data_IF_808978274775
#
_entry.id   IF_808978274775
#
_cell.length_a   1.000
_cell.length_b   1.000
_cell.length_c   1.000
_cell.angle_alpha   90.00
_cell.angle_beta   90.00
_cell.angle_gamma   90.00
#
_symmetry.space_group_name_H-M   'P 1'
#
loop_
_entity.id
_entity.type
_entity.pdbx_description
1 polymer ?
#
# COMPACT_ATOMS: atom_id res chain seq x y z
N UNK A 1 17.74 -22.34 -16.49
CA UNK A 1 18.77 -20.60 -16.10
C UNK A 1 18.83 -21.03 -15.16
N UNK A 2 20.54 -20.44 -13.79
CA UNK A 2 20.42 -20.59 -12.28
C UNK A 2 20.35 -19.26 -12.42
N UNK A 3 19.44 -18.49 -11.29
CA UNK A 3 19.43 -16.97 -10.72
C UNK A 3 20.22 -16.78 -9.74
N UNK A 4 20.50 -15.47 -9.29
CA UNK A 4 20.89 -15.06 -8.29
C UNK A 4 20.28 -15.13 -6.95
N UNK A 5 19.36 -15.69 -7.30
CA UNK A 5 17.83 -16.28 -6.13
C UNK A 5 18.33 -17.73 -5.66
N UNK A 6 18.85 -18.34 -6.82
CA UNK A 6 18.93 -19.93 -6.70
C UNK A 6 20.72 -20.01 -5.72
N UNK A 7 21.25 -19.37 -5.90
CA UNK A 7 22.53 -19.08 -5.61
C UNK A 7 22.40 -19.19 -4.21
N UNK A 8 21.70 -17.86 -3.42
CA UNK A 8 21.46 -17.52 -2.25
C UNK A 8 20.64 -18.37 -1.49
N UNK A 9 19.56 -19.27 -2.39
CA UNK A 9 18.83 -20.35 -1.13
C UNK A 9 19.14 -21.61 -1.85
N UNK A 10 20.30 -22.23 -2.64
CA UNK A 10 20.23 -23.17 -2.98
C UNK A 10 22.40 -23.52 -3.05
N UNK A 11 22.96 -22.31 -3.17
CA UNK A 11 24.15 -22.30 -3.76
C UNK A 11 25.33 -23.33 -3.48
N UNK A 12 25.10 -24.70 -2.38
CA UNK A 12 25.94 -25.96 -1.85
C UNK A 12 25.44 -26.52 -3.25
N UNK A 13 24.63 -26.41 -3.66
CA UNK A 13 23.76 -27.34 -4.68
C UNK A 13 25.01 -27.09 -6.21
N UNK A 14 25.10 -26.49 -6.53
CA UNK A 14 26.07 -25.44 -7.58
C UNK A 14 27.87 -25.14 -7.41
N UNK A 15 28.04 -25.24 -5.79
CA UNK A 15 29.67 -24.97 -5.27
C UNK A 15 30.28 -26.29 -6.49
N UNK A 16 31.61 -25.72 -6.81
CA UNK A 16 32.68 -26.04 -7.78
C UNK A 16 32.02 -26.15 -9.00
N UNK A 17 30.84 -26.02 -9.27
CA UNK A 17 30.15 -26.34 -10.96
C UNK A 17 30.74 -24.87 -11.46
N UNK A 18 30.59 -24.85 -13.28
CA UNK A 18 30.78 -24.31 -13.75
C UNK A 18 28.54 -23.57 -14.00
N UNK A 19 28.62 -22.53 -13.92
CA UNK A 19 27.63 -21.32 -13.88
C UNK A 19 27.18 -20.70 -14.84
N UNK A 20 25.98 -20.40 -15.15
CA UNK A 20 25.46 -19.00 -16.33
C UNK A 20 24.74 -18.25 -15.92
N UNK A 21 25.59 -17.03 -15.65
CA UNK A 21 24.42 -15.75 -15.30
C UNK A 21 23.88 -14.30 -15.97
N UNK A 22 23.22 -14.02 -15.93
CA UNK A 22 22.87 -12.71 -16.90
C UNK A 22 22.26 -11.91 -16.05
N UNK A 23 22.81 -10.40 -15.65
CA UNK A 23 22.62 -9.55 -14.88
C UNK A 23 23.20 -7.99 -15.50
N UNK A 24 22.74 -7.49 -14.17
CA UNK A 24 22.94 -5.66 -14.42
C UNK A 24 24.13 -5.49 -13.51
N UNK A 25 25.14 -5.16 -13.63
CA UNK A 25 26.68 -4.38 -13.10
C UNK A 25 25.55 -3.28 -12.03
N UNK A 26 25.69 -3.85 -10.33
CA UNK A 26 25.08 -3.13 -9.56
C UNK A 26 26.35 -1.98 -8.73
N UNK A 27 27.49 -2.69 -9.03
CA UNK A 27 28.72 -2.08 -8.41
C UNK A 27 29.99 -2.55 -9.21
N UNK A 28 31.21 -1.77 -9.48
CA UNK A 28 32.48 -2.41 -9.83
C UNK A 28 33.76 -1.70 -9.06
N UNK A 29 34.48 -2.87 -8.58
CA UNK A 29 35.78 -2.22 -8.47
C UNK A 29 37.23 -2.72 -9.02
N UNK A 30 38.16 -2.18 -9.68
CA UNK A 30 39.07 -2.74 -10.15
C UNK A 30 40.14 -2.35 -9.05
N UNK A 31 40.88 -3.47 -9.13
CA UNK A 31 42.29 -3.78 -8.72
C UNK A 31 43.57 -4.40 -9.24
N UNK A 32 43.62 -3.39 -10.82
CA UNK A 32 44.54 -3.48 -11.62
C UNK A 32 44.61 -5.05 -12.05
N UNK A 33 45.06 -5.48 -11.32
CA UNK A 33 45.20 -7.51 -12.17
C UNK A 33 43.95 -8.51 -11.56
N UNK A 34 42.86 -7.66 -10.78
CA UNK A 34 41.75 -8.23 -11.01
C UNK A 34 40.81 -7.28 -10.71
N UNK A 35 38.83 -7.82 -10.44
CA UNK A 35 38.62 -6.92 -10.61
C UNK A 35 37.13 -7.59 -9.49
N UNK A 36 36.20 -6.90 -9.04
CA UNK A 36 35.00 -7.15 -8.53
C UNK A 36 33.86 -6.59 -9.22
N UNK A 37 32.74 -7.39 -9.25
CA UNK A 37 31.27 -6.97 -10.22
C UNK A 37 30.11 -7.44 -9.22
N UNK A 38 29.38 -6.91 -8.39
CA UNK A 38 28.14 -7.03 -8.00
C UNK A 38 26.96 -6.99 -8.89
N UNK A 39 26.85 -8.12 -9.09
CA UNK A 39 25.66 -8.69 -10.28
C UNK A 39 24.11 -8.95 -9.78
N UNK A 40 23.10 -8.42 -10.12
CA UNK A 40 22.15 -8.19 -10.09
C UNK A 40 21.20 -8.84 -10.80
N UNK A 41 20.63 -10.05 -11.29
CA UNK A 41 19.46 -10.34 -12.49
C UNK A 41 18.29 -9.67 -11.90
N UNK A 42 17.62 -9.26 -11.05
CA UNK A 42 16.35 -9.01 -10.32
C UNK A 42 15.58 -10.07 -9.38
N UNK A 43 16.50 -10.92 -9.54
CA UNK A 43 15.73 -12.47 -8.81
C UNK A 43 15.62 -12.09 -7.24
N UNK A 44 16.94 -11.51 -6.91
CA UNK A 44 17.15 -11.38 -5.28
C UNK A 44 17.14 -10.76 -5.13
N UNK A 45 16.80 -9.55 -3.74
CA UNK A 45 17.50 -8.27 -3.34
C UNK A 45 18.82 -8.19 -3.28
N UNK A 46 19.85 -9.05 -2.90
CA UNK A 46 20.83 -9.22 -3.02
C UNK A 46 21.29 -9.36 -4.64
N UNK A 47 22.82 -8.91 -5.07
CA UNK A 47 23.53 -9.01 -5.81
C UNK A 47 24.77 -10.13 -5.47
N UNK A 48 24.87 -10.98 -6.45
CA UNK A 48 25.84 -12.09 -6.43
C UNK A 48 27.79 -11.08 -6.79
N UNK A 49 28.87 -11.57 -6.25
CA UNK A 49 29.91 -10.92 -6.12
C UNK A 49 30.32 -12.28 -7.84
N UNK A 50 30.74 -11.69 -8.59
CA UNK A 50 31.96 -11.65 -9.63
C UNK A 50 33.25 -11.53 -9.63
N UNK A 51 34.11 -12.25 -9.20
CA UNK A 51 35.54 -12.32 -9.78
C UNK A 51 35.85 -12.29 -10.73
N UNK A 52 36.80 -11.47 -10.90
CA UNK A 52 37.46 -11.61 -12.62
C UNK A 52 38.56 -11.09 -12.44
N UNK A 53 39.80 -11.66 -13.86
CA UNK A 53 41.00 -11.67 -13.31
C UNK A 53 41.75 -10.88 -14.85
N UNK A 54 43.08 -10.63 -14.93
CA UNK A 54 43.65 -10.51 -16.08
C UNK A 54 43.71 -11.19 -17.49
N UNK A 55 43.82 -12.74 -16.82
CA UNK A 55 43.55 -14.01 -17.52
C UNK A 55 42.14 -13.90 -18.64
N UNK A 56 41.06 -13.10 -18.25
CA UNK A 56 40.21 -12.76 -19.04
C UNK A 56 40.01 -11.87 -20.54
N UNK A 57 39.94 -12.74 -21.54
CA UNK A 57 40.04 -12.17 -22.79
C UNK A 57 39.62 -10.47 -22.87
N UNK A 58 38.15 -10.09 -22.40
CA UNK A 58 38.84 -8.73 -22.54
C UNK A 58 38.27 -7.90 -20.82
N UNK A 59 39.37 -8.20 -20.22
CA UNK A 59 39.69 -7.62 -18.75
C UNK A 59 39.73 -6.31 -19.04
N UNK A 60 40.54 -5.30 -19.91
CA UNK A 60 40.19 -3.64 -19.84
C UNK A 60 39.30 -3.12 -20.33
N UNK A 61 38.03 -4.41 -21.06
CA UNK A 61 36.92 -3.70 -21.20
C UNK A 61 35.62 -3.73 -20.01
N UNK A 62 35.89 -4.84 -19.64
CA UNK A 62 35.12 -5.43 -18.65
C UNK A 62 35.44 -4.33 -16.90
N UNK A 63 36.82 -4.11 -16.60
CA UNK A 63 37.23 -3.35 -15.95
C UNK A 63 36.74 -1.93 -15.83
N UNK A 64 36.01 -1.29 -17.20
CA UNK A 64 35.60 0.04 -17.58
C UNK A 64 33.83 0.08 -17.34
N UNK A 65 33.54 -1.28 -17.30
CA UNK A 65 32.31 -0.85 -17.42
C UNK A 65 31.30 -0.21 -16.07
N UNK A 66 30.42 0.38 -16.41
CA UNK A 66 29.91 1.21 -15.69
C UNK A 66 28.53 0.45 -14.93
N UNK A 67 27.77 1.53 -13.83
CA UNK A 67 26.40 0.72 -13.17
C UNK A 67 25.19 0.96 -14.50
N UNK A 68 24.95 -0.04 -14.13
CA UNK A 68 23.32 -0.50 -15.11
C UNK A 68 23.77 -1.17 -16.31
N UNK A 69 25.15 -0.91 -16.70
CA UNK A 69 25.58 -2.15 -17.65
C UNK A 69 24.84 -3.60 -17.57
N UNK A 70 25.07 -4.30 -18.90
CA UNK A 70 24.39 -5.69 -19.04
C UNK A 70 25.51 -6.78 -19.58
N UNK A 71 25.61 -7.62 -18.35
CA UNK A 71 26.56 -8.59 -18.85
C UNK A 71 25.84 -9.82 -19.00
N UNK A 72 26.73 -11.20 -19.09
CA UNK A 72 26.50 -12.85 -19.27
C UNK A 72 27.68 -12.86 -18.18
N UNK A 73 28.09 -13.92 -17.43
CA UNK A 73 29.00 -14.24 -17.08
C UNK A 73 29.29 -15.75 -16.94
N UNK A 74 29.55 -15.91 -17.28
CA UNK A 74 30.36 -17.95 -17.59
C UNK A 74 31.26 -18.28 -16.11
N UNK A 75 31.32 -18.62 -15.29
CA UNK A 75 31.91 -18.80 -14.45
C UNK A 75 31.91 -20.17 -13.44
N UNK A 76 32.73 -20.00 -12.58
CA UNK A 76 32.54 -21.56 -11.42
C UNK A 76 32.06 -20.84 -10.12
N UNK A 77 31.47 -21.24 -9.15
CA UNK A 77 30.99 -21.05 -8.34
C UNK A 77 31.77 -21.36 -7.06
N UNK A 78 31.89 -20.13 -6.31
CA UNK A 78 33.35 -20.79 -5.07
C UNK A 78 32.85 -20.27 -4.03
N UNK A 79 33.30 -20.55 -2.83
CA UNK A 79 33.15 -20.46 -1.58
C UNK A 79 34.11 -19.01 -1.83
N UNK A 80 33.72 -17.79 -1.19
CA UNK A 80 34.07 -16.76 -0.60
C UNK A 80 35.48 -16.21 0.04
N UNK A 81 36.43 -15.75 -0.58
CA UNK A 81 37.37 -15.92 0.61
C UNK A 81 37.15 -14.36 1.47
N UNK A 82 36.16 -13.30 1.15
CA UNK A 82 35.97 -11.99 1.70
C UNK A 82 34.87 -11.87 2.93
N UNK A 83 34.44 -11.92 4.05
CA UNK A 83 34.05 -11.78 4.88
C UNK A 83 32.47 -11.11 4.45
N UNK A 84 32.30 -10.45 3.48
CA UNK A 84 31.10 -9.77 3.25
C UNK A 84 30.05 -10.86 2.27
N UNK A 85 29.98 -12.00 2.06
CA UNK A 85 29.33 -13.03 1.67
C UNK A 85 30.18 -14.24 1.51
N UNK A 86 28.65 -15.79 1.54
CA UNK A 86 29.74 -16.43 1.65
C UNK A 86 29.91 -17.51 0.60
N UNK A 87 29.24 -17.02 -0.95
CA UNK A 87 29.87 -17.68 -2.25
C UNK A 87 30.06 -16.25 -3.21
N UNK A 88 30.97 -17.02 -4.21
CA UNK A 88 31.34 -16.08 -5.06
C UNK A 88 31.24 -16.44 -6.51
N UNK A 89 31.04 -15.96 -7.89
CA UNK A 89 31.66 -16.41 -9.12
C UNK A 89 32.78 -16.04 -9.38
N UNK A 90 33.79 -17.03 -10.17
CA UNK A 90 35.06 -16.90 -10.49
C UNK A 90 34.67 -16.39 -11.83
N UNK A 91 34.68 -15.97 -12.47
CA UNK A 91 34.58 -15.29 -14.72
C UNK A 91 35.49 -15.98 -14.98
N UNK A 92 35.13 -17.31 -15.84
CA UNK A 92 36.20 -17.89 -16.99
C UNK A 92 35.57 -16.79 -18.54
N UNK A 93 34.61 -16.48 -18.73
CA UNK A 93 34.04 -15.23 -19.52
C UNK A 93 32.91 -14.44 -19.20
N UNK A 94 33.34 -13.23 -19.45
CA UNK A 94 32.28 -12.19 -19.20
C UNK A 94 31.51 -11.60 -20.67
N UNK A 95 30.79 -11.87 -20.94
CA UNK A 95 30.32 -11.26 -22.49
C UNK A 95 29.38 -9.34 -22.17
N UNK A 96 29.46 -8.81 -22.75
CA UNK A 96 28.78 -7.28 -22.67
C UNK A 96 27.74 -7.14 -23.35
N UNK A 97 26.31 -7.15 -23.08
CA UNK A 97 25.62 -7.11 -24.17
C UNK A 97 25.38 -5.52 -24.38
N UNK A 98 25.65 -5.02 -23.31
CA UNK A 98 25.47 -3.02 -23.28
C UNK A 98 25.83 -2.60 -22.42
N UNK A 99 27.08 -1.80 -22.79
CA UNK A 99 27.35 -0.66 -22.09
C UNK A 99 26.39 0.48 -21.78
N UNK A 100 26.11 0.76 -20.59
CA UNK A 100 25.61 1.80 -19.92
C UNK A 100 26.09 2.98 -20.15
N UNK A 101 25.32 3.99 -20.38
CA UNK A 101 25.86 5.24 -21.03
C UNK A 101 26.21 6.29 -19.70
N UNK A 102 27.14 6.84 -19.89
CA UNK A 102 28.11 7.99 -18.87
C UNK A 102 27.27 8.61 -18.17
N UNK A 103 25.97 9.02 -19.06
CA UNK A 103 24.89 10.15 -18.04
C UNK A 103 23.69 9.32 -17.80
N UNK A 104 24.02 8.02 -17.25
CA UNK A 104 22.84 7.40 -16.97
C UNK A 104 22.81 8.05 -14.99
N UNK A 105 21.82 8.43 -14.49
CA UNK A 105 21.72 9.16 -13.59
C UNK A 105 21.99 9.04 -12.29
N UNK A 106 21.35 7.35 -11.76
CA UNK A 106 21.77 6.72 -10.55
C UNK A 106 23.08 6.16 -10.34
N UNK A 107 23.95 6.95 -10.32
CA UNK A 107 25.46 6.88 -10.24
C UNK A 107 25.92 5.95 -8.64
N UNK A 108 26.93 5.82 -8.39
CA UNK A 108 27.06 5.16 -7.01
C UNK A 108 27.76 6.28 -5.91
N UNK A 109 26.27 7.02 -5.68
CA UNK A 109 26.62 8.05 -4.62
C UNK A 109 25.00 8.12 -4.08
N UNK A 110 24.56 8.73 -2.55
CA UNK A 110 23.51 8.61 -2.03
C UNK A 110 22.87 9.53 -2.62
N UNK A 111 21.35 9.16 -3.51
CA UNK A 111 20.07 9.82 -3.98
C UNK A 111 19.27 10.60 -3.05
N UNK A 112 18.65 11.50 -2.95
CA UNK A 112 17.31 12.33 -2.16
C UNK A 112 15.99 11.61 -2.77
N UNK A 113 15.31 11.47 -1.74
CA UNK A 113 13.85 10.66 -3.06
C UNK A 113 13.32 11.54 -3.20
N UNK A 114 13.43 12.98 -3.27
CA UNK A 114 12.92 13.60 -4.11
C UNK A 114 13.31 13.98 -5.68
N UNK A 115 14.73 13.64 -5.62
CA UNK A 115 15.73 13.21 -6.90
C UNK A 115 15.36 12.08 -7.22
N UNK A 116 14.79 10.52 -6.68
CA UNK A 116 14.12 9.67 -7.32
C UNK A 116 12.96 9.62 -7.90
N UNK A 117 12.18 10.74 -6.77
CA UNK A 117 10.58 10.70 -7.59
C UNK A 117 10.62 11.19 -8.70
N UNK A 118 11.55 12.03 -9.24
CA UNK A 118 12.14 12.71 -10.30
C UNK A 118 12.21 11.86 -11.95
N UNK A 119 12.55 10.39 -11.26
CA UNK A 119 13.33 9.15 -11.94
C UNK A 119 12.59 8.06 -11.60
N UNK A 120 11.11 8.05 -11.32
CA UNK A 120 10.20 6.71 -10.94
C UNK A 120 10.58 6.23 -11.77
N UNK A 121 10.89 5.81 -13.17
CA UNK A 121 10.91 4.81 -13.93
C UNK A 121 12.48 4.28 -14.21
N UNK A 122 13.42 4.99 -13.32
CA UNK A 122 14.50 4.07 -12.95
C UNK A 122 14.78 3.92 -11.39
N UNK A 123 14.19 4.76 -10.58
CA UNK A 123 14.66 4.48 -9.11
C UNK A 123 14.42 3.03 -8.38
N UNK A 124 13.50 1.77 -9.26
CA UNK A 124 13.36 0.43 -8.76
C UNK A 124 15.33 -0.33 -8.90
N UNK A 125 15.94 0.68 -9.50
CA UNK A 125 17.00 -0.49 -9.70
C UNK A 125 18.00 0.39 -8.31
N UNK A 126 17.55 1.10 -7.53
CA UNK A 126 18.49 1.67 -6.29
C UNK A 126 17.86 0.44 -4.94
N UNK A 127 19.06 0.14 -4.47
CA UNK A 127 18.33 -1.19 -2.94
C UNK A 127 17.03 -0.55 -2.56
N UNK A 128 16.81 1.13 -2.29
CA UNK A 128 15.62 0.95 -0.90
C UNK A 128 14.18 1.16 -2.19
N UNK A 129 14.28 1.01 -3.42
CA UNK A 129 13.06 0.89 -3.87
C UNK A 129 12.88 -0.24 -4.49
N UNK A 130 13.95 -0.97 -4.97
CA UNK A 130 14.17 -2.69 -5.17
C UNK A 130 12.98 -3.33 -3.99
N UNK A 131 14.01 -2.96 -2.70
CA UNK A 131 13.30 -3.33 -1.38
C UNK A 131 11.77 -3.25 -1.31
N UNK A 132 11.54 -1.94 -1.27
CA UNK A 132 10.37 -1.32 -1.04
C UNK A 132 8.87 -2.27 -2.49
N UNK A 133 9.69 -2.15 -3.70
CA UNK A 133 9.00 -2.42 -4.97
C UNK A 133 8.69 -4.25 -4.64
N UNK A 134 9.87 -4.93 -4.15
CA UNK A 134 9.62 -6.24 -3.50
C UNK A 134 8.66 -7.15 -2.39
N UNK A 135 8.59 -5.92 -1.30
CA UNK A 135 7.77 -6.04 -0.22
C UNK A 135 5.94 -5.65 -0.67
N UNK A 136 5.87 -4.54 -1.13
CA UNK A 136 4.59 -4.21 -2.14
C UNK A 136 4.04 -5.51 -2.74
N UNK A 137 4.88 -5.92 -3.08
CA UNK A 137 4.40 -7.76 -4.92
C UNK A 137 3.86 -8.78 -3.38
N UNK A 138 4.66 -9.16 -2.76
CA UNK A 138 4.57 -10.23 -1.45
C UNK A 138 3.27 -9.34 -0.83
N UNK A 139 2.72 -8.37 -0.23
CA UNK A 139 2.37 -7.70 0.36
C UNK A 139 0.92 -8.01 -0.32
N UNK A 140 0.65 -7.52 -1.59
CA UNK A 140 -0.78 -7.88 -2.52
C UNK A 140 -0.91 -9.54 -2.52
N UNK A 141 -0.03 -10.17 -2.71
CA UNK A 141 -0.19 -12.07 -2.86
C UNK A 141 -0.82 -11.99 -0.99
N UNK A 142 -0.19 -11.40 0.19
CA UNK A 142 -0.47 -11.82 1.50
C UNK A 142 -2.09 -11.73 1.89
N UNK A 143 -2.14 -10.33 0.96
CA UNK A 143 -3.88 -10.40 1.42
C UNK A 143 -4.37 -10.93 0.57
N UNK A 144 -4.30 -11.35 -0.65
CA UNK A 144 -5.25 -11.95 -1.26
C UNK A 144 -5.16 -13.33 -0.54
N UNK A 145 -3.74 -14.06 -0.62
CA UNK A 145 -4.08 -15.03 0.54
C UNK A 145 -4.30 -15.35 1.52
N UNK A 146 -4.88 -14.45 3.03
CA UNK A 146 -5.13 -14.28 3.85
C UNK A 146 -7.07 -14.65 3.74
N UNK A 147 -7.10 -13.65 2.54
CA UNK A 147 -8.98 -13.59 2.38
C UNK A 147 -9.23 -14.97 1.88
N UNK A 148 -8.67 -15.57 1.17
CA UNK A 148 -8.42 -16.64 0.22
C UNK A 148 -8.67 -17.50 0.86
N UNK A 149 -7.85 -17.86 1.95
CA UNK A 149 -7.65 -18.82 2.88
C UNK A 149 -9.15 -18.63 3.97
N UNK A 150 -9.53 -17.71 4.35
CA UNK A 150 -10.78 -17.53 5.33
C UNK A 150 -12.12 -17.53 4.77
N UNK A 151 -12.02 -18.08 3.15
CA UNK A 151 -13.21 -17.84 2.48
C UNK A 151 -13.76 -17.16 1.92
N UNK A 152 -13.30 -15.86 1.75
CA UNK A 152 -13.85 -14.54 1.04
C UNK A 152 -13.71 -14.76 -0.27
N UNK A 153 -14.84 -13.95 -1.14
CA UNK A 153 -14.74 -13.83 -2.39
C UNK A 153 -14.04 -12.88 -2.88
N UNK A 154 -13.32 -12.62 -3.53
CA UNK A 154 -12.70 -11.72 -4.32
C UNK A 154 -13.89 -10.78 -5.34
N UNK A 155 -13.89 -9.53 -5.41
CA UNK A 155 -15.17 -9.20 -6.33
C UNK A 155 -14.59 -7.85 -6.65
N UNK A 156 -14.29 -7.83 -8.10
CA UNK A 156 -14.03 -6.89 -9.09
C UNK A 156 -14.89 -5.22 -8.63
N UNK A 157 -14.59 -4.84 -8.27
CA UNK A 157 -15.39 -3.65 -7.85
C UNK A 157 -15.58 -2.08 -9.31
N UNK A 158 -16.34 -1.58 -9.90
CA UNK A 158 -16.43 -0.77 -10.84
C UNK A 158 -14.98 0.32 -10.83
N UNK A 159 -14.23 0.36 -11.04
CA UNK A 159 -13.35 1.91 -11.37
C UNK A 159 -14.12 3.05 -11.77
N UNK A 160 -15.02 3.02 -12.74
CA UNK A 160 -15.74 3.96 -12.88
C UNK A 160 -16.94 3.97 -12.08
N UNK A 161 -18.01 5.51 -11.78
CA UNK A 161 -18.92 5.04 -11.21
C UNK A 161 -19.67 5.97 -11.49
N UNK A 162 -21.20 6.17 -11.25
CA UNK A 162 -22.22 7.34 -11.48
C UNK A 162 -22.44 7.42 -10.05
N UNK A 163 -21.92 6.95 -8.84
CA UNK A 163 -22.42 7.02 -7.34
C UNK A 163 -20.94 7.61 -6.47
N UNK A 164 -21.22 8.77 -5.51
CA UNK A 164 -20.08 8.97 -4.54
C UNK A 164 -20.44 8.10 -3.40
N UNK A 165 -19.39 7.03 -3.57
CA UNK A 165 -19.61 6.47 -2.23
C UNK A 165 -19.29 6.67 -0.50
N UNK A 166 -18.51 8.05 -0.40
CA UNK A 166 -18.26 8.58 0.56
C UNK A 166 -19.49 9.97 0.66
N UNK A 167 -20.21 10.14 -0.44
CA UNK A 167 -21.16 10.94 -0.18
C UNK A 167 -21.18 12.81 -0.12
N UNK A 168 -19.57 13.23 0.00
CA UNK A 168 -18.80 14.42 -0.30
C UNK A 168 -17.51 14.39 -1.22
N UNK A 169 -17.11 13.15 -2.13
CA UNK A 169 -15.93 12.90 -2.10
C UNK A 169 -15.49 13.85 -3.30
N UNK A 170 -14.36 14.52 -3.22
CA UNK A 170 -13.45 15.42 -4.85
C UNK A 170 -13.20 13.95 -5.38
N UNK A 171 -14.00 14.07 -6.40
CA UNK A 171 -13.92 12.98 -7.93
C UNK A 171 -13.30 13.78 -9.12
N UNK A 172 -12.36 12.57 -9.61
CA UNK A 172 -11.86 12.58 -10.93
C UNK A 172 -13.30 12.55 -11.85
N UNK A 173 -13.75 13.66 -12.73
CA UNK A 173 -15.02 13.07 -13.51
C UNK A 173 -14.00 12.49 -15.07
N UNK A 174 -14.41 11.45 -15.34
CA UNK A 174 -14.67 10.54 -16.24
C UNK A 174 -15.56 10.88 -17.74
N UNK A 175 -15.13 11.52 -19.00
CA UNK A 175 -15.74 12.25 -19.70
C UNK A 175 -15.41 12.31 -21.09
N UNK A 176 -16.07 11.61 -21.95
CA UNK A 176 -15.69 11.67 -23.38
C UNK A 176 -16.39 13.24 -24.27
N UNK A 177 -17.10 14.34 -23.52
CA UNK A 177 -17.63 15.46 -24.20
C UNK A 177 -16.37 16.24 -24.59
N UNK A 178 -16.01 17.09 -25.85
CA UNK A 178 -15.37 17.99 -26.23
C UNK A 178 -15.41 19.12 -24.92
N UNK A 179 -14.58 19.42 -24.65
CA UNK A 179 -14.25 20.32 -23.28
C UNK A 179 -14.30 22.40 -23.88
N UNK A 180 -14.52 21.91 -25.55
CA UNK A 180 -14.12 23.26 -25.96
C UNK A 180 -15.63 23.72 -26.47
N UNK A 181 -16.15 22.43 -26.42
CA UNK A 181 -17.59 22.23 -26.97
C UNK A 181 -18.91 21.16 -26.21
N UNK A 182 -18.78 21.85 -24.62
CA UNK A 182 -20.11 21.08 -24.08
C UNK A 182 -21.49 21.33 -24.68
N UNK A 183 -22.09 20.20 -24.76
CA UNK A 183 -23.21 19.84 -25.10
C UNK A 183 -24.07 20.57 -23.45
N UNK A 184 -25.15 20.93 -24.12
CA UNK A 184 -26.27 22.05 -22.58
C UNK A 184 -27.58 22.18 -22.59
N UNK A 185 -27.92 21.57 -21.96
CA UNK A 185 -29.62 21.14 -21.77
C UNK A 185 -30.02 23.01 -21.59
N UNK A 186 -31.06 22.93 -21.62
CA UNK A 186 -32.13 24.19 -21.82
C UNK A 186 -31.75 25.22 -20.39
N UNK A 187 -31.39 24.30 -19.27
CA UNK A 187 -31.13 25.36 -18.12
C UNK A 187 -29.60 25.95 -17.70
N UNK A 188 -28.68 25.82 -19.20
CA UNK A 188 -27.44 25.80 -19.02
C UNK A 188 -26.57 24.72 -18.66
N UNK A 189 -26.68 23.64 -17.99
CA UNK A 189 -26.33 22.80 -17.59
C UNK A 189 -25.57 21.85 -18.43
N UNK A 190 -24.73 21.10 -18.16
CA UNK A 190 -24.03 20.32 -19.28
C UNK A 190 -25.16 19.17 -19.26
N UNK A 191 -25.05 18.23 -20.36
CA UNK A 191 -26.21 17.49 -21.05
C UNK A 191 -25.42 16.06 -21.05
N UNK A 192 -24.76 15.76 -19.85
CA UNK A 192 -24.08 14.25 -19.74
C UNK A 192 -24.96 13.18 -20.53
N UNK A 193 -26.00 13.54 -20.73
CA UNK A 193 -27.17 12.16 -21.87
C UNK A 193 -26.25 11.79 -22.98
N UNK A 194 -25.64 12.88 -23.63
CA UNK A 194 -24.60 12.88 -24.86
C UNK A 194 -23.33 12.13 -24.60
N UNK A 195 -22.82 12.48 -23.27
CA UNK A 195 -21.63 11.13 -23.12
C UNK A 195 -21.62 9.71 -23.23
N UNK A 196 -20.74 9.31 -22.60
CA UNK A 196 -20.49 8.04 -23.10
C UNK A 196 -21.45 7.25 -22.58
N UNK A 197 -21.47 7.32 -21.41
CA UNK A 197 -22.50 6.38 -20.46
C UNK A 197 -23.76 6.90 -20.46
N UNK A 198 -23.88 8.23 -20.63
CA UNK A 198 -25.73 8.38 -20.74
C UNK A 198 -25.60 9.49 -19.75
N UNK A 199 -24.71 9.37 -18.80
CA UNK A 199 -24.87 10.06 -17.93
C UNK A 199 -23.17 10.91 -17.11
N UNK A 200 -23.48 11.58 -16.20
CA UNK A 200 -22.33 12.15 -15.12
C UNK A 200 -21.38 10.84 -14.21
N UNK A 201 -20.45 10.52 -14.98
CA UNK A 201 -19.55 9.75 -14.25
C UNK A 201 -17.84 10.01 -13.83
N UNK A 202 -17.41 9.09 -12.95
CA UNK A 202 -16.50 9.96 -12.07
C UNK A 202 -15.44 8.95 -11.86
N UNK A 203 -14.19 8.59 -11.53
CA UNK A 203 -13.18 7.53 -10.96
C UNK A 203 -13.93 7.28 -9.18
N UNK A 204 -13.59 6.11 -8.89
CA UNK A 204 -14.36 6.04 -8.12
C UNK A 204 -13.61 6.22 -6.41
N UNK A 205 -13.80 6.70 -5.85
CA UNK A 205 -13.19 7.00 -4.10
C UNK A 205 -13.50 5.62 -3.32
N UNK A 206 -14.07 4.70 -3.41
CA UNK A 206 -14.13 3.39 -3.00
C UNK A 206 -15.18 2.11 -3.97
N UNK A 207 -14.45 1.31 -3.50
CA UNK A 207 -15.59 -0.26 -4.41
C UNK A 207 -16.69 -0.75 -3.04
N UNK A 208 -16.77 -0.22 -1.56
CA UNK A 208 -17.49 -0.63 -0.66
C UNK A 208 -18.69 -0.73 -1.26
N UNK A 209 -19.58 -0.18 -1.48
CA UNK A 209 -21.68 0.09 -1.99
C UNK A 209 -21.23 -0.89 -2.93
N UNK A 210 -20.64 -1.34 -3.97
CA UNK A 210 -20.73 -2.31 -4.57
C UNK A 210 -20.61 -3.84 -3.92
N UNK A 211 -18.97 -3.99 -3.36
CA UNK A 211 -18.82 -5.20 -2.88
C UNK A 211 -19.99 -5.56 -1.78
N UNK A 212 -20.65 -4.54 -1.07
CA UNK A 212 -21.65 -4.82 0.07
C UNK A 212 -22.62 -5.68 -0.87
N UNK A 213 -23.21 -5.67 -2.29
CA UNK A 213 -24.30 -5.96 -2.86
C UNK A 213 -23.48 -7.58 -3.21
N UNK A 214 -22.87 -7.95 -2.86
CA UNK A 214 -22.19 -9.27 -3.37
C UNK A 214 -22.34 -10.06 -1.82
N UNK A 215 -21.80 -9.34 -0.54
CA UNK A 215 -22.11 -9.69 0.41
C UNK A 215 -23.53 -10.39 0.54
N UNK A 216 -24.51 -10.13 0.22
CA UNK A 216 -26.19 -10.56 0.54
C UNK A 216 -25.92 -12.22 -0.51
N UNK A 217 -24.91 -12.85 -1.41
CA UNK A 217 -24.85 -13.89 -2.27
C UNK A 217 -23.69 -14.56 -1.32
N UNK A 218 -22.40 -13.99 -0.97
CA UNK A 218 -21.32 -15.08 -0.76
C UNK A 218 -20.94 -14.68 0.80
N UNK A 219 -21.71 -13.81 1.15
CA UNK A 219 -21.76 -14.02 2.62
C UNK A 219 -19.99 -13.35 3.06
N UNK A 220 -19.12 -13.51 2.62
CA UNK A 220 -17.57 -12.95 3.40
C UNK A 220 -17.26 -12.36 1.60
N UNK A 221 -17.16 -11.29 1.41
CA UNK A 221 -16.40 -10.63 0.15
C UNK A 221 -15.63 -9.73 0.60
N UNK A 222 -14.92 -9.26 -0.55
CA UNK A 222 -13.58 -8.16 -0.73
C UNK A 222 -13.23 -7.43 -2.08
N UNK A 223 -13.15 -6.46 -1.99
CA UNK A 223 -12.61 -5.54 -3.30
C UNK A 223 -10.97 -5.38 -2.82
N UNK A 224 -9.76 -5.11 -3.73
CA UNK A 224 -9.05 -5.02 -3.66
C UNK A 224 -8.33 -3.88 -5.27
N UNK A 225 -8.87 -3.04 -5.01
CA UNK A 225 -8.69 -1.95 -6.23
C UNK A 225 -8.25 -0.49 -6.27
N UNK A 226 -8.09 0.08 -7.15
CA UNK A 226 -7.40 1.22 -7.43
C UNK A 226 -8.89 2.46 -6.52
N UNK A 227 -8.36 3.43 -5.87
CA UNK A 227 -9.07 4.41 -6.17
C UNK A 227 -8.40 5.67 -5.89
N UNK A 228 -9.56 6.99 -6.09
CA UNK A 228 -9.14 8.49 -6.57
C UNK A 228 -9.85 9.37 -5.96
N UNK A 229 -8.89 10.13 -4.87
CA UNK A 229 -9.44 11.21 -4.80
C UNK A 229 -9.11 12.70 -5.07
N UNK A 230 -9.80 13.50 -5.79
CA UNK A 230 -8.94 14.59 -6.40
C UNK A 230 -8.75 15.64 -5.62
N UNK A 231 -9.01 15.44 -4.47
CA UNK A 231 -8.45 16.46 -2.76
C UNK A 231 -7.17 17.28 -3.25
N UNK A 232 -7.34 18.17 -3.32
CA UNK A 232 -5.59 19.33 -3.62
C UNK A 232 -5.09 18.97 -2.19
N UNK A 233 -4.53 18.09 -1.77
CA UNK A 233 -3.74 17.67 -0.14
C UNK A 233 -2.13 17.50 -1.13
N UNK A 234 -1.62 18.18 -0.42
CA UNK A 234 0.31 18.46 -0.51
C UNK A 234 0.76 17.53 0.52
N UNK A 235 0.01 16.50 1.58
CA UNK A 235 0.99 15.93 2.55
C UNK A 235 1.51 14.41 1.82
N UNK A 236 2.64 14.04 2.77
CA UNK A 236 3.23 12.79 3.18
C UNK A 236 2.43 11.71 2.77
N UNK A 237 1.02 11.59 3.41
CA UNK A 237 0.13 10.67 3.43
C UNK A 237 -0.92 10.66 2.25
N UNK A 238 -0.69 11.84 1.72
CA UNK A 238 -2.21 11.53 0.61
C UNK A 238 -1.59 11.37 -1.02
N UNK A 239 -1.81 10.51 -1.63
CA UNK A 239 -2.26 10.50 -3.44
C UNK A 239 -3.21 10.75 -4.32
N UNK A 240 -3.30 11.43 -4.68
CA UNK A 240 -4.55 10.97 -5.79
C UNK A 240 -4.95 9.62 -6.35
N UNK A 241 -4.27 8.57 -6.75
CA UNK A 241 -4.44 7.30 -6.62
C UNK A 241 -3.88 6.49 -5.85
N UNK A 242 -4.38 5.85 -5.25
CA UNK A 242 -3.61 4.82 -4.08
C UNK A 242 -5.30 3.45 -4.33
N UNK A 243 -4.45 2.44 -3.75
CA UNK A 243 -5.66 1.11 -3.55
C UNK A 243 -5.65 1.01 -2.01
N UNK A 244 -7.52 -0.21 -2.68
CA UNK A 244 -7.96 0.21 -1.05
C UNK A 244 -8.10 -1.39 -0.71
N UNK A 245 -8.20 -2.01 0.17
CA UNK A 245 -8.71 -3.17 1.02
C UNK A 245 -10.04 -3.32 1.13
N UNK A 246 -11.07 -3.35 0.95
CA UNK A 246 -11.94 -3.36 1.73
C UNK A 246 -13.20 -4.93 1.60
N UNK A 247 -13.13 -5.56 3.01
CA UNK A 247 -13.64 -6.50 2.77
C UNK A 247 -15.42 -6.37 3.86
N UNK A 248 -16.48 -7.14 3.03
CA UNK A 248 -17.37 -7.15 3.70
C UNK A 248 -18.21 -8.59 4.78
N UNK A 249 -18.27 -8.40 5.86
CA UNK A 249 -19.04 -10.13 6.21
C UNK A 249 -20.31 -9.97 6.71
N UNK A 250 -21.41 -10.74 6.11
CA UNK A 250 -22.55 -10.72 6.28
C UNK A 250 -22.43 -11.67 7.95
N UNK A 251 -23.60 -11.39 8.48
CA UNK A 251 -23.95 -11.61 9.95
C UNK A 251 -22.95 -11.63 10.80
N UNK A 252 -21.62 -10.46 10.62
CA UNK A 252 -21.22 -9.58 11.73
C UNK A 252 -21.16 -8.63 12.11
N UNK A 253 -21.03 -8.33 13.63
CA UNK A 253 -21.13 -7.10 14.07
C UNK A 253 -19.98 -6.23 13.95
N UNK A 254 -19.99 -5.29 14.56
CA UNK A 254 -18.66 -4.62 15.09
C UNK A 254 -17.45 -5.29 15.63
N UNK A 255 -18.07 -6.02 16.19
CA UNK A 255 -16.62 -6.76 17.33
C UNK A 255 -16.43 -7.76 16.25
N UNK A 256 -16.97 -8.46 15.93
CA UNK A 256 -16.50 -9.52 14.73
C UNK A 256 -15.32 -9.22 13.31
N UNK A 257 -16.31 -7.26 12.83
CA UNK A 257 -14.91 -6.63 11.98
C UNK A 257 -13.83 -6.50 12.68
N UNK A 258 -13.67 -5.93 14.18
CA UNK A 258 -12.64 -5.55 14.82
C UNK A 258 -11.39 -6.73 14.83
N UNK A 259 -12.39 -8.15 15.20
CA UNK A 259 -11.50 -9.08 15.29
C UNK A 259 -10.49 -9.65 13.67
N UNK A 260 -11.25 -9.65 12.67
CA UNK A 260 -11.37 -9.67 11.30
C UNK A 260 -10.12 -8.72 10.73
N UNK A 261 -10.12 -7.43 11.31
CA UNK A 261 -8.86 -6.23 10.72
C UNK A 261 -7.97 -6.75 11.87
N UNK A 262 -7.58 -7.30 12.54
CA UNK A 262 -6.96 -7.41 13.57
C UNK A 262 -5.97 -8.85 12.95
N UNK A 263 -6.84 -9.58 12.83
CA UNK A 263 -6.02 -11.07 12.02
C UNK A 263 -5.19 -10.83 11.32
N UNK A 264 -5.96 -9.83 9.89
CA UNK A 264 -5.58 -9.83 8.69
C UNK A 264 -4.20 -8.97 9.06
N UNK A 265 -4.02 -7.89 9.97
CA UNK A 265 -3.14 -6.99 9.94
C UNK A 265 -2.33 -7.98 10.33
N UNK A 266 -2.16 -8.08 11.45
CA UNK A 266 -1.41 -9.71 11.94
C UNK A 266 -0.76 -10.88 11.25
N UNK A 267 -1.35 -11.86 10.13
CA UNK A 267 -0.93 -12.40 9.09
C UNK A 267 -0.42 -11.67 8.44
N UNK A 268 -0.55 -10.51 7.47
CA UNK A 268 -0.01 -9.87 6.52
C UNK A 268 1.76 -9.30 6.66
N UNK A 269 1.58 -8.78 8.55
CA UNK A 269 2.87 -8.61 8.99
C UNK A 269 3.66 -9.36 8.96
N UNK A 270 3.51 -10.78 9.71
CA UNK A 270 3.79 -11.96 9.82
C UNK A 270 4.23 -12.33 8.31
N UNK A 271 3.28 -12.45 7.26
CA UNK A 271 4.04 -13.24 6.20
C UNK A 271 5.33 -12.52 5.26
N UNK A 272 5.06 -11.03 5.24
CA UNK A 272 5.95 -10.23 4.79
C UNK A 272 7.26 -10.32 5.31
N UNK A 273 7.58 -10.23 6.94
CA UNK A 273 8.14 -10.47 7.55
C UNK A 273 9.43 -12.17 7.13
N UNK A 274 8.72 -13.06 7.22
CA UNK A 274 8.67 -14.23 6.80
C UNK A 274 9.27 -14.37 5.04
N UNK A 275 8.97 -13.65 4.46
CA UNK A 275 8.77 -13.74 2.72
C UNK A 275 10.01 -13.00 2.61
N UNK A 276 9.77 -11.58 3.06
CA UNK A 276 11.18 -10.54 2.81
C UNK A 276 12.08 -10.37 3.98
N UNK A 277 13.02 -11.35 4.52
CA UNK A 277 13.63 -10.82 5.71
C UNK A 277 14.75 -10.48 4.89
N UNK A 278 15.43 -10.55 3.38
CA UNK A 278 16.50 -9.39 3.19
C UNK A 278 16.06 -8.17 3.17
N UNK A 279 14.85 -7.76 2.60
CA UNK A 279 14.34 -6.11 2.45
C UNK A 279 13.99 -6.10 4.02
N UNK A 280 13.42 -6.56 4.61
CA UNK A 280 12.97 -6.17 6.05
C UNK A 280 14.18 -5.85 7.04
N UNK A 281 15.31 -6.67 6.78
CA UNK A 281 16.44 -6.17 7.35
C UNK A 281 16.68 -4.80 7.07
N UNK A 282 16.86 -4.74 5.61
CA UNK A 282 17.26 -3.59 5.06
C UNK A 282 16.55 -2.38 5.82
N UNK A 283 15.62 -2.33 5.59
CA UNK A 283 14.42 -1.46 6.01
C UNK A 283 14.63 -0.81 7.42
N UNK A 284 14.91 -2.14 8.04
CA UNK A 284 15.37 -1.74 10.01
C UNK A 284 16.79 -1.19 10.18
N UNK A 285 17.76 -1.23 9.32
CA UNK A 285 18.85 -1.05 9.42
C UNK A 285 19.24 0.16 8.82
N UNK A 286 18.53 0.74 7.60
CA UNK A 286 18.64 2.30 6.84
C UNK A 286 17.86 2.99 6.51
N UNK A 287 16.33 2.65 7.31
CA UNK A 287 14.85 3.66 6.96
C UNK A 287 14.42 4.23 8.39
N UNK A 288 14.09 3.17 8.81
CA UNK A 288 13.33 3.08 10.30
C UNK A 288 14.11 1.73 11.34
N UNK A 289 15.00 2.39 12.22
CA UNK A 289 15.44 2.09 13.42
C UNK A 289 14.72 1.71 14.04
N UNK A 290 14.53 0.33 14.69
CA UNK A 290 14.10 -0.19 15.43
C UNK A 290 12.04 -0.37 14.85
N UNK A 291 12.46 -0.70 13.69
CA UNK A 291 11.15 -1.25 12.73
C UNK A 291 10.80 -2.83 13.00
N UNK A 292 11.75 -3.47 13.70
CA UNK A 292 11.55 -4.90 13.91
C UNK A 292 10.64 -4.75 15.40
N UNK A 293 10.71 -3.90 16.47
CA UNK A 293 10.30 -4.15 17.30
C UNK A 293 8.70 -3.41 17.33
N UNK A 294 9.23 -2.42 16.66
CA UNK A 294 7.28 -2.04 16.60
C UNK A 294 6.55 -2.67 15.55
N UNK A 295 7.17 -3.86 14.65
CA UNK A 295 6.09 -4.69 14.14
C UNK A 295 5.53 -6.03 15.35
N UNK A 296 6.91 -6.22 15.79
CA UNK A 296 6.44 -7.26 16.51
C UNK A 296 5.66 -6.89 17.93
N UNK A 297 5.69 -5.74 18.41
CA UNK A 297 4.75 -5.16 19.25
C UNK A 297 2.77 -5.32 18.30
N UNK A 298 3.23 -5.02 17.34
CA UNK A 298 1.40 -5.66 17.02
C UNK A 298 1.25 -7.09 16.74
N UNK A 299 2.36 -7.82 16.22
CA UNK A 299 2.40 -9.14 16.22
C UNK A 299 1.67 -10.21 17.76
N UNK A 300 2.52 -9.26 18.88
CA UNK A 300 2.55 -10.26 20.11
C UNK A 300 1.67 -9.20 20.96
N UNK A 301 0.59 -8.58 20.73
CA UNK A 301 -0.11 -8.17 21.73
C UNK A 301 -1.60 -8.22 21.22
N UNK A 302 -2.44 -8.48 21.55
CA UNK A 302 -3.97 -7.86 21.56
C UNK A 302 -4.43 -6.29 21.63
N UNK A 303 -4.88 -5.99 20.42
CA UNK A 303 -5.47 -4.95 20.16
C UNK A 303 -5.89 -3.92 21.06
N UNK A 304 -5.74 -2.87 21.65
CA UNK A 304 -6.77 -1.70 21.95
C UNK A 304 -7.72 -1.67 21.59
N UNK A 305 -8.97 -1.25 22.31
CA UNK A 305 -10.76 -1.11 22.33
C UNK A 305 -10.70 0.09 22.93
N UNK A 306 -11.56 1.33 22.89
CA UNK A 306 -11.91 2.31 23.35
C UNK A 306 -12.34 2.85 22.95
N UNK A 307 -13.94 3.09 23.04
CA UNK A 307 -15.06 4.28 22.35
C UNK A 307 -14.47 6.08 22.30
N UNK A 308 -15.02 6.09 21.41
CA UNK A 308 -14.10 7.93 20.55
C UNK A 308 -14.88 8.74 21.98
N UNK A 309 -15.99 8.40 23.07
CA UNK A 309 -15.89 9.10 24.41
C UNK A 309 -14.69 9.02 25.31
N UNK A 310 -14.80 7.96 25.08
CA UNK A 310 -12.97 7.79 26.43
C UNK A 310 -12.12 7.84 25.86
N UNK A 311 -11.57 7.87 24.50
CA UNK A 311 -10.85 8.56 23.77
C UNK A 311 -10.69 10.09 24.12
N UNK A 312 -11.68 11.03 23.77
CA UNK A 312 -11.30 12.37 24.04
C UNK A 312 -11.32 12.82 25.69
N UNK A 313 -12.05 11.58 26.73
CA UNK A 313 -11.41 11.85 27.70
C UNK A 313 -10.24 11.94 28.76
N UNK A 314 -9.44 10.75 27.56
CA UNK A 314 -7.71 10.43 27.62
C UNK A 314 -7.36 11.62 27.33
N UNK A 315 -7.84 12.09 26.28
CA UNK A 315 -6.88 13.23 25.36
C UNK A 315 -6.42 14.69 26.40
N UNK A 316 -7.92 14.88 27.19
CA UNK A 316 -8.39 15.82 27.64
C UNK A 316 -8.00 15.70 29.20
N UNK A 317 -7.45 14.52 30.06
CA UNK A 317 -6.29 14.42 30.99
C UNK A 317 -5.03 14.50 30.81
N UNK A 318 -4.83 14.40 29.38
CA UNK A 318 -3.37 13.51 29.08
C UNK A 318 -2.12 14.98 29.96
N UNK A 319 -2.60 16.10 30.25
CA UNK A 319 -1.80 17.33 30.04
C UNK A 319 -1.07 17.51 28.96
N UNK A 320 -1.28 17.23 27.64
CA UNK A 320 -0.75 17.34 26.88
C UNK A 320 -1.08 18.87 26.15
N UNK A 321 -0.70 19.78 25.62
CA UNK A 321 -0.75 20.57 24.65
C UNK A 321 -0.54 20.24 23.52
N UNK A 322 -2.02 19.70 22.91
CA UNK A 322 -2.21 20.01 21.57
C UNK A 322 -2.36 20.83 20.83
N UNK A 323 -1.87 21.20 19.20
CA UNK A 323 -2.02 22.14 18.47
C UNK A 323 -3.95 22.12 17.79
N UNK A 324 -4.55 21.11 18.04
CA UNK A 324 -5.58 21.07 17.46
C UNK A 324 -6.74 20.90 18.73
N UNK A 325 -7.76 21.59 18.92
CA UNK A 325 -8.26 20.92 20.71
C UNK A 325 -8.77 20.03 20.44
N UNK A 326 -9.36 19.37 21.01
CA UNK A 326 -9.65 18.47 22.04
C UNK A 326 -11.27 18.55 22.33
N UNK A 327 -11.68 18.45 22.09
CA UNK A 327 -13.47 18.28 22.20
C UNK A 327 -14.39 17.45 21.20
N UNK A 328 -15.46 16.59 22.09
CA UNK A 328 -16.36 15.66 21.81
C UNK A 328 -17.11 16.76 20.62
N UNK A 329 -17.17 15.38 19.14
CA UNK A 329 -17.57 16.08 18.21
C UNK A 329 -17.31 16.24 17.02
N UNK A 330 -15.35 16.42 16.86
CA UNK A 330 -14.53 16.97 16.05
C UNK A 330 -13.86 15.76 15.71
N UNK A 331 -13.26 15.78 14.69
CA UNK A 331 -12.45 14.32 13.97
C UNK A 331 -11.40 14.62 15.05
N UNK A 332 -10.51 13.30 15.01
CA UNK A 332 -9.65 12.94 15.78
C UNK A 332 -8.43 13.43 14.82
N UNK A 333 -7.61 14.70 15.10
CA UNK A 333 -6.01 14.68 14.39
C UNK A 333 -4.99 14.02 14.84
N UNK A 334 -4.01 13.58 13.67
CA UNK A 334 -3.11 12.99 13.57
C UNK A 334 -2.26 13.00 15.05
N UNK A 335 -2.14 13.83 15.25
CA UNK A 335 -1.66 14.71 16.96
C UNK A 335 -2.25 13.31 18.00
N UNK A 336 -3.75 13.39 17.95
CA UNK A 336 -4.35 13.07 18.85
C UNK A 336 -4.43 11.11 18.67
N UNK A 337 -4.57 10.81 17.17
CA UNK A 337 -3.91 9.61 17.17
C UNK A 337 -3.23 8.97 17.78
N UNK A 338 -2.17 9.74 17.31
CA UNK A 338 -0.44 9.40 17.88
C UNK A 338 -0.35 9.13 19.37
N UNK A 339 -0.45 9.82 20.25
CA UNK A 339 -0.99 10.18 21.22
C UNK A 339 -1.82 8.97 21.93
N UNK A 340 -2.59 8.37 21.46
CA UNK A 340 -3.53 7.40 21.99
C UNK A 340 -2.65 6.53 21.57
N UNK A 341 -2.41 5.41 20.38
CA UNK A 341 -1.67 4.77 20.13
C UNK A 341 -0.11 4.44 20.37
N UNK A 342 0.66 5.64 20.59
CA UNK A 342 2.20 5.52 20.78
C UNK A 342 2.09 5.92 22.17
N UNK A 343 2.12 6.97 23.02
CA UNK A 343 2.10 7.45 24.59
C UNK A 343 1.04 6.58 25.53
N UNK A 344 -0.41 6.37 24.72
CA UNK A 344 -1.20 5.68 26.11
C UNK A 344 -1.21 4.32 26.18
N UNK A 345 -1.43 3.79 24.96
CA UNK A 345 -2.22 2.42 25.01
C UNK A 345 -0.64 1.71 24.51
N UNK A 346 0.24 2.52 24.17
CA UNK A 346 1.29 1.69 23.32
C UNK A 346 1.32 0.88 22.76
N UNK A 347 0.53 0.07 21.69
CA UNK A 347 0.26 -0.72 21.06
C UNK A 347 -1.22 -0.26 20.02
N UNK A 348 -1.38 -1.25 19.22
CA UNK A 348 -2.35 -0.55 18.09
C UNK A 348 -3.55 -0.27 18.41
N UNK A 349 -4.88 -0.04 18.88
CA UNK A 349 -6.16 0.55 19.26
C UNK A 349 -7.23 0.81 18.24
N UNK A 350 -7.88 0.16 18.70
CA UNK A 350 -9.19 0.46 17.77
C UNK A 350 -10.37 1.72 18.68
N UNK A 351 -10.67 2.65 18.06
CA UNK A 351 -11.52 3.81 18.39
C UNK A 351 -13.08 3.40 18.08
N UNK A 352 -13.70 3.19 18.74
CA UNK A 352 -15.05 3.11 18.30
C UNK A 352 -16.26 4.16 18.07
N UNK A 353 -17.37 4.06 18.29
CA UNK A 353 -18.66 4.88 18.15
C UNK A 353 -18.97 5.73 18.71
N UNK A 354 -18.31 6.74 17.10
CA UNK A 354 -18.27 7.80 16.50
C UNK A 354 -19.20 9.11 16.92
N UNK A 355 -19.20 9.78 16.98
CA UNK A 355 -20.58 11.01 16.53
C UNK A 355 -20.86 10.92 14.84
N UNK A 356 -22.07 10.27 15.08
CA UNK A 356 -22.77 10.26 13.56
C UNK A 356 -22.35 11.39 12.78
N UNK A 357 -22.22 12.86 12.92
CA UNK A 357 -22.21 14.23 12.41
C UNK A 357 -20.71 13.95 11.84
N UNK A 358 -19.40 13.17 11.74
CA UNK A 358 -18.73 13.12 11.78
C UNK A 358 -17.97 11.97 10.70
N UNK A 359 -19.01 10.70 10.58
CA UNK A 359 -18.98 9.65 9.83
C UNK A 359 -20.08 9.67 9.01
N UNK A 360 -19.77 8.66 7.88
CA UNK A 360 -20.62 8.78 6.68
C UNK A 360 -22.14 8.05 6.64
N UNK A 361 -22.81 8.32 6.03
CA UNK A 361 -24.52 8.13 6.27
C UNK A 361 -24.86 6.41 6.09
N UNK A 362 -23.92 5.40 5.87
CA UNK A 362 -23.91 4.06 5.69
C UNK A 362 -24.05 3.70 7.27
N UNK A 363 -23.23 3.74 8.25
CA UNK A 363 -22.65 3.13 8.95
C UNK A 363 -23.80 2.88 10.10
N UNK A 364 -24.36 2.05 10.89
CA UNK A 364 -25.57 1.81 11.95
C UNK A 364 -25.33 2.90 13.47
N UNK A 365 -26.80 3.42 13.05
CA UNK A 365 -26.64 4.36 14.53
C UNK A 365 -26.79 3.22 15.80
N UNK A 366 -26.04 4.12 16.83
CA UNK A 366 -26.34 3.30 17.85
C UNK A 366 -27.66 3.88 18.52
N UNK A 367 -28.22 3.08 19.63
CA UNK A 367 -29.43 3.04 20.56
C UNK A 367 -29.14 5.01 21.12
N UNK A 368 -28.16 5.38 21.52
CA UNK A 368 -28.11 6.83 22.09
C UNK A 368 -28.65 7.85 20.71
N UNK A 369 -28.86 7.41 19.50
CA UNK A 369 -29.02 8.08 18.61
C UNK A 369 -27.96 9.23 17.86
N UNK A 370 -27.14 9.27 18.72
CA UNK A 370 -25.51 10.19 18.64
C UNK A 370 -24.54 9.60 18.22
N UNK A 371 -24.47 8.58 18.60
CA UNK A 371 -23.13 7.72 18.04
C UNK A 371 -23.69 7.03 16.71
N UNK A 372 -22.65 6.36 15.83
CA UNK A 372 -22.54 5.57 14.77
C UNK A 372 -21.16 3.90 15.31
N UNK A 373 -21.75 3.00 14.81
CA UNK A 373 -20.97 2.06 15.15
C UNK A 373 -19.99 1.92 14.31
N UNK A 374 -19.09 2.59 14.21
CA UNK A 374 -17.65 3.09 13.60
C UNK A 374 -16.45 2.35 14.17
N UNK A 375 -15.17 1.77 13.36
CA UNK A 375 -14.25 1.82 13.75
C UNK A 375 -12.98 2.72 13.32
N UNK A 376 -12.26 2.72 13.63
CA UNK A 376 -10.99 2.89 13.36
C UNK A 376 -9.68 2.50 13.93
N UNK A 377 -8.37 2.03 13.15
CA UNK A 377 -7.65 0.81 13.90
C UNK A 377 -6.07 2.08 13.93
N UNK A 378 -5.97 2.49 15.00
CA UNK A 378 -4.71 3.57 15.00
C UNK A 378 -3.48 2.24 15.15
N UNK A 379 -2.26 2.82 14.56
CA UNK A 379 -1.15 1.86 14.99
C UNK A 379 -0.19 2.69 15.65
N UNK A 380 1.03 2.22 16.34
CA UNK A 380 2.15 3.69 16.77
C UNK A 380 2.69 3.95 15.48
N UNK A 381 2.85 5.03 15.38
CA UNK A 381 4.12 5.35 14.32
C UNK A 381 3.48 5.93 12.43
N UNK A 382 2.21 5.80 13.00
CA UNK A 382 1.34 5.95 11.23
C UNK A 382 -0.33 6.88 11.91
N UNK A 383 -0.68 6.35 13.12
CA UNK A 383 -2.13 6.73 13.27
C UNK A 383 -2.92 5.81 12.58
N UNK A 384 -4.20 6.31 11.92
CA UNK A 384 -5.13 5.49 11.52
C UNK A 384 -5.12 4.93 10.46
N UNK A 385 -5.06 3.46 10.10
CA UNK A 385 -4.65 2.50 9.00
C UNK A 385 -5.71 2.08 8.27
N UNK A 386 -6.72 1.32 9.30
CA UNK A 386 -8.29 0.95 8.81
C UNK A 386 -9.18 2.00 9.51
N UNK A 387 -9.99 2.50 8.63
CA UNK A 387 -11.25 2.51 9.03
C UNK A 387 -12.72 1.26 8.64
N UNK A 388 -13.51 1.76 9.69
CA UNK A 388 -14.41 0.59 9.54
C UNK A 388 -16.03 0.83 9.97
N UNK A 389 -17.26 -0.16 9.72
CA UNK A 389 -18.22 -0.04 10.46
C UNK A 389 -19.06 -0.68 10.82
N UNK A 390 -19.79 -1.66 10.94
CA UNK A 390 -21.22 -2.18 11.07
C UNK A 390 -21.95 -1.14 10.28
N UNK A 391 -22.37 -1.66 9.15
CA UNK A 391 -23.43 -1.38 8.44
C UNK A 391 -25.13 -0.71 8.69
N UNK A 392 -25.83 0.29 7.92
CA UNK A 392 -27.29 0.26 8.42
C UNK A 392 -27.85 -0.94 8.02
N UNK A 393 -28.44 -1.95 8.30
CA UNK A 393 -29.22 -2.70 8.14
C UNK A 393 -30.73 -2.49 8.07
N UNK A 394 -31.09 -1.18 8.58
CA UNK A 394 -32.80 -0.60 8.21
C UNK A 394 -32.92 0.47 7.28
N UNK A 395 -34.20 -0.18 6.33
CA UNK A 395 -34.12 0.70 5.29
C UNK A 395 -34.49 2.33 5.58
N UNK A 396 -35.53 2.51 6.69
CA UNK A 396 -36.00 3.26 7.21
C UNK A 396 -34.90 4.26 8.12
N UNK A 397 -34.02 3.72 8.85
CA UNK A 397 -33.00 4.66 9.21
C UNK A 397 -31.97 5.29 8.46
N UNK A 398 -31.51 4.46 7.19
CA UNK A 398 -30.78 4.59 6.12
C UNK A 398 -30.71 5.72 5.64
N UNK A 399 -32.58 5.67 4.82
CA UNK A 399 -33.23 6.74 4.25
C UNK A 399 -33.42 8.04 4.82
N UNK A 400 -33.18 7.94 5.96
CA UNK A 400 -33.55 9.17 6.99
C UNK A 400 -32.12 10.15 6.97
N UNK A 401 -31.43 8.85 7.11
CA UNK A 401 -29.68 9.43 7.25
C UNK A 401 -29.53 10.37 5.80
N UNK A 402 -29.34 9.48 5.00
CA UNK A 402 -29.45 10.26 3.39
C UNK A 402 -30.07 10.94 3.13
N UNK A 403 -31.44 11.46 3.66
CA UNK A 403 -32.25 13.03 3.49
C UNK A 403 -31.50 13.74 4.12
N UNK A 404 -31.37 13.24 5.43
CA UNK A 404 -30.77 14.51 6.01
C UNK A 404 -28.99 15.21 5.55
N UNK A 405 -28.38 14.41 5.14
CA UNK A 405 -27.36 14.79 4.59
C UNK A 405 -27.42 15.23 3.24
N UNK A 406 -28.61 15.21 2.57
CA UNK A 406 -29.35 15.55 1.13
C UNK A 406 -28.82 14.69 -0.13
N UNK A 407 -28.32 14.02 0.05
CA UNK A 407 -28.19 13.01 -0.79
C UNK A 407 -29.50 12.60 -1.44
N UNK A 408 -29.09 12.28 -2.83
CA UNK A 408 -29.95 11.77 -3.58
C UNK A 408 -30.45 10.47 -3.67
N UNK A 409 -31.82 9.73 -3.40
CA UNK A 409 -31.52 8.27 -3.43
C UNK A 409 -31.78 7.37 -4.35
N UNK A 410 -32.29 7.92 -5.52
CA UNK A 410 -32.10 7.49 -7.02
C UNK A 410 -30.55 7.20 -7.36
N UNK A 411 -29.71 7.94 -6.51
CA UNK A 411 -28.46 7.36 -7.47
C UNK A 411 -27.81 6.23 -6.72
N UNK A 412 -28.57 5.55 -5.04
CA UNK A 412 -28.15 4.66 -4.61
C UNK A 412 -29.16 3.68 -4.52
N UNK A 413 -30.19 3.58 -5.48
CA UNK A 413 -31.20 2.74 -5.53
C UNK A 413 -30.41 1.15 -5.44
N UNK A 414 -29.56 0.81 -5.59
CA UNK A 414 -29.09 -0.34 -5.80
C UNK A 414 -28.48 -0.75 -4.22
N UNK A 415 -28.19 0.39 -4.15
CA UNK A 415 -27.46 -0.05 -2.22
C UNK A 415 -29.10 0.10 -1.65
N UNK A 416 -30.09 0.39 -1.72
CA UNK A 416 -30.98 0.39 -0.92
C UNK A 416 -31.85 -0.66 -0.47
N UNK A 417 -31.87 -1.32 -2.02
CA UNK A 417 -32.42 -2.73 -2.27
C UNK A 417 -31.35 -3.54 -1.50
N UNK A 418 -30.77 -3.66 -0.97
CA UNK A 418 -30.14 -5.11 0.30
C UNK A 418 -30.92 -4.64 1.13
N UNK A 419 -31.26 -3.38 1.20
CA UNK A 419 -32.40 -3.48 2.85
C UNK A 419 -33.53 -3.86 2.31
N UNK A 420 -34.42 -3.81 1.21
CA UNK A 420 -35.69 -3.88 1.12
C UNK A 420 -35.88 -5.58 0.49
N UNK A 421 -34.44 -5.96 -0.10
CA UNK A 421 -34.59 -7.26 -0.26
C UNK A 421 -34.41 -8.68 0.38
N UNK A 422 -34.26 -8.91 2.06
CA UNK A 422 -33.97 -9.13 2.80
C UNK A 422 -32.37 -8.79 3.09
N UNK A 423 -33.21 -7.82 3.81
CA UNK A 423 -31.54 -6.90 4.85
C UNK A 423 -30.66 -7.61 5.86
N UNK A 424 -29.60 -8.07 6.43
CA UNK A 424 -28.79 -8.55 7.21
C UNK A 424 -28.13 -7.96 7.87
N UNK A 425 -27.82 -8.09 9.28
CA UNK A 425 -26.31 -7.56 9.50
C UNK A 425 -25.31 -7.63 9.40
N UNK A 426 -24.82 -6.55 8.91
CA UNK A 426 -23.31 -6.49 8.14
C UNK A 426 -22.33 -5.92 8.78
N UNK A 427 -20.95 -6.00 8.13
CA UNK A 427 -19.75 -4.94 9.03
C UNK A 427 -18.62 -5.21 7.84
N UNK A 428 -17.67 -4.04 7.46
CA UNK A 428 -17.19 -4.39 6.78
C UNK A 428 -15.97 -2.77 7.32
N UNK A 429 -14.62 -2.76 6.63
CA UNK A 429 -13.09 -1.84 6.64
C UNK A 429 -12.72 -1.47 5.58
N UNK A 430 -12.31 0.01 5.56
CA UNK A 430 -11.26 -0.16 3.93
C UNK A 430 -9.81 0.19 4.73
N UNK A 431 -8.87 -0.92 4.68
CA UNK A 431 -7.23 -0.42 4.61
C UNK A 431 -6.85 0.44 3.32
N UNK A 432 -6.12 1.12 3.69
CA UNK A 432 -5.34 1.89 3.02
C UNK A 432 -3.70 0.97 2.56
N UNK A 433 -3.71 0.07 1.07
CA UNK A 433 -2.58 -0.65 1.22
C UNK A 433 -1.29 0.34 1.01
N UNK A 434 -1.25 1.41 0.61
CA UNK A 434 -0.07 2.00 0.63
C UNK A 434 0.45 2.83 2.33
N UNK A 435 -0.63 3.13 3.00
CA UNK A 435 -0.82 3.25 4.71
C UNK A 435 0.12 1.82 4.95
N UNK A 436 -0.55 1.02 4.33
CA UNK A 436 0.35 -0.46 5.46
C UNK A 436 1.74 -0.44 4.45
N UNK A 437 1.72 -0.26 3.50
CA UNK A 437 3.59 -0.09 3.17
C UNK A 437 4.13 0.67 3.66
N UNK A 438 3.97 1.75 3.86
CA UNK A 438 4.62 2.95 4.83
C UNK A 438 5.16 2.36 6.18
N UNK A 439 4.04 1.55 6.61
CA UNK A 439 4.03 1.03 8.09
C UNK A 439 5.08 -0.18 8.01
N UNK A 440 4.31 -1.12 7.09
CA UNK A 440 6.23 -2.06 6.87
C UNK A 440 7.69 -1.55 6.57
N UNK A 441 7.57 -0.60 5.84
CA UNK A 441 8.71 0.25 5.35
C UNK A 441 9.45 0.60 6.60
N UNK A 442 8.51 1.49 7.24
CA UNK A 442 9.31 2.59 7.65
C UNK A 442 9.37 3.80 6.60
N UNK A 443 9.04 3.84 5.68
CA UNK A 443 9.15 4.79 4.23
C UNK A 443 7.95 5.89 5.39
N UNK A 444 8.32 7.20 4.94
CA UNK A 444 7.71 8.66 5.70
C UNK A 444 6.73 9.05 4.53
N UNK A 445 6.99 8.91 3.30
CA UNK A 445 5.84 9.69 2.23
C UNK A 445 5.26 8.36 1.49
N UNK A 446 4.17 8.49 0.81
CA UNK A 446 3.63 7.54 0.39
C UNK A 446 3.23 7.12 -1.35
N UNK A 447 4.50 8.77 -1.48
CA UNK A 447 5.20 8.99 -3.04
C UNK A 447 6.15 7.94 -3.49
N UNK A 448 6.72 7.59 -2.28
CA UNK A 448 8.00 6.15 -2.34
C UNK A 448 7.55 4.75 -2.11
N UNK A 449 6.30 4.42 -1.67
CA UNK A 449 5.31 3.57 -2.17
C UNK A 449 4.87 2.70 -3.21
N UNK A 450 4.55 3.80 -3.89
CA UNK A 450 3.92 4.00 -4.68
C UNK A 450 4.84 4.17 -5.96
N UNK A 451 4.84 2.98 -7.01
CA UNK A 451 5.78 2.91 -8.38
C UNK A 451 5.61 4.07 -8.94
N UNK A 452 4.67 4.67 -9.53
CA UNK A 452 4.23 5.77 -10.20
C UNK A 452 2.84 6.76 -9.64
N UNK A 453 3.61 7.74 -8.55
CA UNK A 453 2.66 8.42 -7.80
C UNK A 453 2.06 9.08 -8.41
N UNK A 454 0.62 9.57 -8.64
CA UNK A 454 -0.18 10.42 -8.44
C UNK A 454 -0.43 11.68 -7.48
N UNK A 455 -0.12 12.66 -7.43
CA UNK A 455 -0.68 13.85 -6.99
C UNK A 455 -0.50 14.99 -7.67
N UNK A 456 -1.31 16.19 -6.62
CA UNK A 456 -1.69 17.62 -7.69
C UNK A 456 -0.42 18.43 -8.18
N UNK A 457 -0.56 18.20 -9.23
CA UNK A 457 0.91 18.73 -10.56
C UNK A 457 1.59 18.27 -11.19
N UNK A 458 1.46 16.07 -10.55
CA UNK A 458 2.49 15.31 -11.11
C UNK A 458 1.42 14.25 -11.39
N UNK A 459 1.70 13.50 -13.03
CA UNK A 459 1.13 12.68 -13.56
C UNK A 459 2.04 12.20 -14.75
N UNK A 460 3.82 12.62 -14.41
CA UNK A 460 4.74 12.41 -14.74
C UNK A 460 5.21 10.75 -15.15
N UNK A 461 5.20 9.82 -16.38
CA UNK A 461 5.14 8.77 -16.59
C UNK A 461 4.17 7.97 -16.60
#
# INVERSE_FOLDING_TARGET
MITVKDIFRHGEDYLDKEIELFGWVRKIRDQKKFGFIELNDGSFFKGVQIVFEEGLENFDEVSRLSISSTIKVKGTLVKSQGSGQDLEVKADKIEIFQKADLEYPLQNKRHTFEYLRTKAHLRARTNTFSAVFRVRSVLAYAIHKFFQENNFVYVHTPIITGSDAEGAGEMFRVTTLDMNKLPKKENGEIDFTKDFFGKSTNLTVSGQLNVETFCAAFRNVYTFGPTFRAEYSNTARHASEFWMIEPEIAFGDLGANMELAEAMVKSIIKYVMDTCPEEMEFFNSFIEKGLFDKLNNVLNNDFGRVTYTEAIEILEKSGKKFEFPVKWGIDLQSEHERYLAEEYFKKPVFVTDYPKEIKAFYMKLNEDNKTVRAMDLLAPGIGEIIGGSQREDNYELLTKRMKELGLNEEDYEFYLDLRRFGSFPHSGYGLGFERMMMYLTGMQNIRDVIPFPRTPNNAEF
#
